data_IF_473610377086
#
_entry.id   IF_473610377086
#
_cell.length_a   1.000
_cell.length_b   1.000
_cell.length_c   1.000
_cell.angle_alpha   90.00
_cell.angle_beta   90.00
_cell.angle_gamma   90.00
#
_symmetry.space_group_name_H-M   'P 1'
#
loop_
_entity.id
_entity.type
_entity.pdbx_description
1 polymer ?
#
# COMPACT_ATOMS: atom_id res chain seq x y z
N UNK A 1 4.47 -11.35 -8.63
CA UNK A 1 3.25 -10.97 -8.03
C UNK A 1 3.07 -9.68 -8.29
N UNK A 2 1.18 -9.87 -8.82
CA UNK A 2 0.59 -8.22 -9.40
C UNK A 2 0.99 -7.38 -8.09
N UNK A 3 1.12 -6.38 -8.57
CA UNK A 3 0.47 -4.75 -7.78
C UNK A 3 -0.54 -3.68 -8.18
N UNK A 4 -1.85 -3.61 -7.54
CA UNK A 4 -2.38 -2.60 -8.37
C UNK A 4 -1.94 -1.14 -7.24
N UNK A 5 -1.85 -0.26 -7.96
CA UNK A 5 -1.55 1.30 -7.94
C UNK A 5 -2.74 2.07 -8.23
N UNK A 6 -3.24 2.56 -7.02
CA UNK A 6 -4.21 3.27 -6.96
C UNK A 6 -4.37 4.71 -6.73
N UNK A 7 -4.58 5.61 -8.02
CA UNK A 7 -4.16 6.87 -8.28
C UNK A 7 -5.19 8.17 -8.70
N UNK A 8 -5.08 9.00 -7.96
CA UNK A 8 -5.94 10.24 -8.72
C UNK A 8 -4.99 11.23 -9.49
N UNK A 9 -3.55 11.51 -9.65
CA UNK A 9 -2.38 12.10 -10.11
C UNK A 9 -1.81 12.52 -9.02
N UNK A 10 -1.58 12.02 -8.00
CA UNK A 10 -0.41 12.32 -7.45
C UNK A 10 0.52 12.56 -7.72
N UNK A 11 1.70 13.28 -7.02
CA UNK A 11 2.84 13.50 -7.28
C UNK A 11 3.99 13.03 -7.51
N UNK A 12 3.61 11.74 -6.87
CA UNK A 12 4.45 10.61 -6.39
C UNK A 12 4.14 9.65 -7.20
N UNK A 13 2.96 9.02 -7.94
CA UNK A 13 2.66 8.34 -8.75
C UNK A 13 3.40 7.45 -9.46
N UNK A 14 4.38 8.48 -10.30
CA UNK A 14 5.37 7.46 -10.96
C UNK A 14 6.57 6.63 -10.16
N UNK A 15 6.67 8.02 -9.20
CA UNK A 15 8.30 7.17 -8.25
C UNK A 15 7.10 5.91 -7.62
N UNK A 16 6.11 5.72 -7.13
CA UNK A 16 5.36 4.57 -6.44
C UNK A 16 5.56 3.05 -7.91
N UNK A 17 4.97 3.92 -8.86
CA UNK A 17 5.45 2.72 -10.06
C UNK A 17 6.33 2.43 -10.29
N UNK A 18 7.08 3.11 -10.81
CA UNK A 18 9.12 2.67 -10.04
C UNK A 18 9.39 1.88 -9.37
N UNK A 19 9.09 2.17 -7.96
CA UNK A 19 9.87 1.52 -6.80
C UNK A 19 9.36 0.34 -6.49
N UNK A 20 8.15 -0.05 -6.73
CA UNK A 20 7.50 -1.58 -7.06
C UNK A 20 8.01 -2.32 -8.31
N UNK A 21 7.68 -1.87 -9.67
CA UNK A 21 8.49 -2.35 -10.18
C UNK A 21 10.00 -2.86 -10.21
N UNK A 22 10.74 -1.69 -9.69
CA UNK A 22 11.97 -2.04 -9.22
C UNK A 22 12.41 -3.46 -8.20
N UNK A 23 11.29 -3.79 -7.53
CA UNK A 23 11.04 -4.17 -6.13
C UNK A 23 11.01 -6.08 -6.53
N UNK A 24 9.95 -5.93 -7.98
CA UNK A 24 9.87 -7.34 -8.87
C UNK A 24 8.14 -7.56 -9.09
N UNK A 25 7.38 -6.52 -8.81
CA UNK A 25 6.01 -6.63 -9.13
C UNK A 25 5.52 -6.22 -10.46
N UNK A 26 4.94 -6.87 -10.90
CA UNK A 26 3.93 -6.88 -12.17
C UNK A 26 3.21 -5.35 -11.70
N UNK A 27 3.22 -4.43 -12.04
CA UNK A 27 2.31 -3.53 -11.62
C UNK A 27 1.50 -2.70 -12.54
N UNK A 28 -0.45 -2.16 -12.18
CA UNK A 28 -0.85 -2.14 -12.83
C UNK A 28 -1.33 -0.85 -12.27
N UNK A 29 -1.47 0.30 -13.09
CA UNK A 29 -2.14 1.85 -12.47
C UNK A 29 -3.02 1.70 -12.70
N UNK A 30 -4.05 2.33 -11.66
CA UNK A 30 -5.25 2.75 -12.02
C UNK A 30 -5.53 4.10 -11.80
N UNK A 31 -4.94 5.12 -13.17
CA UNK A 31 -5.59 6.65 -12.44
C UNK A 31 -6.30 7.02 -13.45
N UNK A 32 -7.42 7.63 -12.74
CA UNK A 32 -8.89 8.57 -12.76
C UNK A 32 -9.10 9.41 -11.90
N UNK A 33 -9.99 9.82 -11.68
CA UNK A 33 -10.79 11.00 -11.17
C UNK A 33 -11.81 10.33 -10.08
N UNK A 34 -11.97 8.86 -10.53
CA UNK A 34 -13.10 7.74 -9.65
C UNK A 34 -12.89 8.12 -8.24
N UNK A 35 -13.86 7.69 -7.65
CA UNK A 35 -13.49 7.47 -5.98
C UNK A 35 -12.76 6.46 -5.69
N UNK A 36 -12.13 6.21 -4.44
CA UNK A 36 -11.50 4.84 -4.10
C UNK A 36 -11.76 3.17 -4.29
N UNK A 37 -13.57 3.63 -4.06
CA UNK A 37 -14.59 3.07 -4.11
C UNK A 37 -14.60 2.54 -5.44
N UNK A 38 -14.59 3.08 -6.70
CA UNK A 38 -14.88 2.87 -7.64
C UNK A 38 -13.45 1.51 -8.66
N UNK A 39 -12.35 2.60 -8.13
CA UNK A 39 -11.34 1.68 -8.49
C UNK A 39 -10.94 0.44 -7.84
N UNK A 40 -11.54 0.14 -6.06
CA UNK A 40 -11.20 -1.16 -5.38
C UNK A 40 -12.42 -2.49 -5.82
N UNK A 41 -13.18 -1.10 -6.54
CA UNK A 41 -14.58 -2.37 -7.07
C UNK A 41 -13.84 -2.96 -8.22
N UNK A 42 -13.08 -2.23 -9.08
CA UNK A 42 -12.55 -2.74 -10.42
C UNK A 42 -11.63 -3.36 -10.19
N UNK A 43 -10.68 -3.47 -9.42
CA UNK A 43 -9.89 -4.55 -8.65
C UNK A 43 -10.36 -6.10 -8.33
N UNK A 44 -11.21 -5.73 -7.41
CA UNK A 44 -11.88 -6.65 -6.89
C UNK A 44 -12.83 -7.66 -7.83
N UNK A 45 -13.04 -7.01 -9.03
CA UNK A 45 -13.94 -7.88 -9.67
C UNK A 45 -12.77 -8.40 -10.97
N UNK A 46 -11.99 -7.97 -10.97
CA UNK A 46 -10.82 -8.11 -11.82
C UNK A 46 -9.74 -9.16 -11.46
N UNK A 47 -9.87 -8.78 -10.58
CA UNK A 47 -8.60 -10.44 -10.12
C UNK A 47 -9.27 -11.56 -9.57
N UNK A 48 -8.31 -12.97 -9.47
CA UNK A 48 -8.41 -13.51 -9.72
C UNK A 48 -7.10 -14.35 -8.99
N UNK A 49 -6.03 -13.58 -8.32
CA UNK A 49 -5.22 -14.09 -7.84
C UNK A 49 -4.48 -13.43 -6.64
N UNK A 50 -3.51 -13.31 -6.02
CA UNK A 50 -3.11 -12.86 -4.89
C UNK A 50 -2.67 -11.30 -5.17
N UNK A 51 -2.34 -10.34 -4.62
CA UNK A 51 -2.17 -9.36 -5.11
C UNK A 51 -1.77 -8.27 -4.04
N UNK A 52 -0.78 -7.02 -3.90
CA UNK A 52 -0.46 -5.90 -3.38
C UNK A 52 -1.74 -4.99 -3.83
N UNK A 53 -2.29 -4.20 -3.22
CA UNK A 53 -2.40 -2.98 -3.28
C UNK A 53 -1.73 -1.77 -2.80
N UNK A 54 -1.17 -0.85 -3.65
CA UNK A 54 -0.86 0.47 -3.06
C UNK A 54 -1.18 1.82 -3.51
N UNK A 55 -1.59 2.57 -2.56
CA UNK A 55 -1.78 4.12 -3.20
C UNK A 55 -0.89 4.50 -3.24
N UNK A 56 -0.91 5.81 -4.18
CA UNK A 56 0.06 6.12 -5.02
C UNK A 56 0.82 6.89 -4.51
N UNK A 57 0.03 7.49 -3.04
CA UNK A 57 0.79 8.65 -2.34
C UNK A 57 1.70 8.20 -1.21
N UNK A 58 1.88 7.12 -1.16
CA UNK A 58 2.82 5.67 -0.52
C UNK A 58 4.44 5.46 -1.79
N UNK A 59 5.19 5.89 -1.68
CA UNK A 59 6.74 5.23 -2.07
C UNK A 59 7.32 4.06 -1.13
N UNK A 60 7.08 2.24 -2.02
CA UNK A 60 7.60 1.38 -1.46
C UNK A 60 9.15 1.58 -1.87
N UNK A 61 9.71 1.27 -0.49
CA UNK A 61 10.87 1.01 -0.04
C UNK A 61 11.55 -1.00 -0.70
N UNK A 62 12.73 -0.34 -0.62
CA UNK A 62 13.65 -1.59 -1.06
C UNK A 62 12.72 -3.46 -0.35
N UNK A 63 12.07 -2.91 0.74
CA UNK A 63 11.82 -4.33 1.67
C UNK A 63 10.61 -4.69 1.35
N UNK A 64 9.47 -3.47 0.53
CA UNK A 64 8.43 -4.79 -0.17
C UNK A 64 8.56 -5.48 -1.64
N UNK A 65 9.11 -6.44 -1.10
CA UNK A 65 9.24 -7.35 -2.33
C UNK A 65 7.92 -8.71 -2.50
N UNK A 66 8.00 -9.16 -3.73
CA UNK A 66 6.80 -10.50 -3.47
C UNK A 66 7.41 -11.56 -2.61
N UNK A 67 8.68 -11.88 -2.67
CA UNK A 67 9.12 -12.91 -1.32
C UNK A 67 8.45 -12.50 -0.12
N UNK A 68 8.84 -11.13 0.21
CA UNK A 68 8.76 -10.78 1.34
C UNK A 68 7.26 -10.60 1.46
N UNK A 69 6.45 -10.00 1.04
CA UNK A 69 5.03 -10.20 1.35
C UNK A 69 4.49 -11.98 1.27
N UNK A 70 4.95 -12.59 0.73
CA UNK A 70 4.65 -13.83 0.75
C UNK A 70 5.14 -14.67 2.03
N UNK A 71 6.30 -14.55 2.42
CA UNK A 71 6.29 -14.80 3.36
C UNK A 71 5.94 -14.59 5.07
N UNK A 72 5.15 -13.01 4.66
CA UNK A 72 4.17 -12.55 6.01
C UNK A 72 2.97 -13.53 5.48
N UNK A 73 2.44 -13.36 4.11
CA UNK A 73 1.35 -13.82 4.10
C UNK A 73 1.70 -15.74 4.38
N UNK A 74 2.39 -16.32 3.95
CA UNK A 74 2.39 -17.86 4.38
C UNK A 74 1.68 -18.46 5.55
N UNK A 75 1.17 -17.61 6.76
CA UNK A 75 0.32 -18.07 7.72
C UNK A 75 -1.30 -17.77 7.97
N UNK A 76 -1.34 -17.84 6.66
CA UNK A 76 -3.16 -17.92 6.26
C UNK A 76 -3.90 -16.42 6.55
N UNK A 77 -2.96 -15.57 6.59
CA UNK A 77 -3.77 -14.43 6.79
C UNK A 77 -4.88 -13.89 5.32
N UNK A 78 -5.51 -13.47 5.01
CA UNK A 78 -6.56 -13.17 3.86
C UNK A 78 -5.87 -11.63 3.48
N UNK A 79 -5.95 -10.89 4.65
CA UNK A 79 -5.58 -9.32 4.20
C UNK A 79 -4.35 -8.76 5.27
N UNK A 80 -3.32 -8.41 4.60
CA UNK A 80 -2.11 -8.02 5.36
C UNK A 80 -2.01 -6.40 5.42
N UNK A 81 -2.02 -5.53 6.28
CA UNK A 81 -1.72 -4.25 5.84
C UNK A 81 -0.13 -4.15 6.84
N UNK A 82 0.47 -3.46 5.52
CA UNK A 82 1.99 -3.11 6.12
C UNK A 82 2.00 -1.88 6.81
N UNK A 83 3.49 -1.74 7.71
CA UNK A 83 3.45 -0.30 8.03
C UNK A 83 4.01 0.89 7.25
N UNK A 84 3.84 1.60 7.40
CA UNK A 84 4.41 2.74 6.12
C UNK A 84 4.74 3.79 7.43
N UNK A 85 5.49 4.67 6.94
CA UNK A 85 5.89 5.93 7.14
C UNK A 85 5.50 7.45 7.01
N UNK A 86 4.71 7.43 7.98
CA UNK A 86 3.52 9.04 7.69
C UNK A 86 4.33 10.30 7.98
N UNK A 87 4.89 10.77 6.51
CA UNK A 87 5.14 12.15 6.33
C UNK A 87 4.62 13.31 7.14
N UNK A 88 3.06 13.58 6.98
CA UNK A 88 2.66 14.65 7.73
C UNK A 88 2.16 14.36 9.41
N UNK A 89 2.87 12.90 9.34
CA UNK A 89 2.47 13.12 10.97
C UNK A 89 3.62 12.43 11.64
N UNK A 90 4.86 12.56 10.87
CA UNK A 90 6.28 12.01 11.65
C UNK A 90 6.22 10.63 12.53
N UNK A 91 5.56 9.82 12.19
CA UNK A 91 5.04 8.13 12.61
C UNK A 91 4.87 7.28 12.34
N UNK A 92 5.19 6.43 12.50
CA UNK A 92 4.84 4.79 11.71
C UNK A 92 3.24 4.95 11.95
N UNK A 93 2.14 4.34 10.84
CA UNK A 93 1.15 4.26 10.28
C UNK A 93 0.67 2.96 9.67
N UNK A 94 -0.29 2.45 9.66
CA UNK A 94 -1.45 1.18 8.89
C UNK A 94 -1.54 1.87 7.82
N UNK A 95 -1.71 1.54 6.77
CA UNK A 95 -1.90 2.07 5.30
C UNK A 95 -1.29 1.92 4.15
N UNK A 96 -1.88 2.22 3.25
CA UNK A 96 -1.46 2.50 1.97
C UNK A 96 -0.77 1.31 1.71
N UNK A 97 -0.50 0.47 1.90
CA UNK A 97 0.16 -0.72 1.71
C UNK A 97 -0.49 -1.94 1.67
N UNK A 98 -1.22 -3.14 1.01
CA UNK A 98 -2.09 -4.04 1.84
C UNK A 98 -2.20 -5.20 0.91
N UNK A 99 -1.98 -6.56 1.66
CA UNK A 99 -1.40 -8.07 0.58
C UNK A 99 -3.00 -7.99 0.70
N UNK A 100 -3.30 -8.47 -0.37
CA UNK A 100 -5.19 -9.82 -0.61
C UNK A 100 -5.15 -10.76 -1.43
N UNK A 101 -5.02 -12.17 -0.53
CA UNK A 101 -5.60 -13.24 -0.97
C UNK A 101 -6.68 -13.37 -1.99
N UNK A 102 -6.35 -14.21 -2.89
CA UNK A 102 -7.54 -14.46 -4.00
C UNK A 102 -8.61 -14.94 -2.88
N UNK A 103 -8.62 -15.59 -1.92
CA UNK A 103 -9.66 -16.27 -0.80
C UNK A 103 -10.71 -15.64 -0.57
N UNK A 104 -9.71 -13.70 -0.19
CA UNK A 104 -10.96 -12.90 0.32
C UNK A 104 -11.61 -12.41 -0.51
N UNK A 105 -11.85 -12.62 -1.78
CA UNK A 105 -12.00 -11.92 -3.14
C UNK A 105 -13.77 -12.19 -3.08
N UNK A 106 -14.25 -13.20 -2.91
CA UNK A 106 -15.96 -13.67 -2.65
C UNK A 106 -16.47 -12.47 -1.95
N UNK A 107 -15.82 -12.42 -0.57
CA UNK A 107 -16.36 -11.47 0.42
C UNK A 107 -16.20 -10.01 0.38
N UNK A 108 -14.86 -9.90 -0.52
CA UNK A 108 -14.74 -8.43 -0.82
C UNK A 108 -15.90 -8.04 -1.78
N UNK A 109 -16.01 -8.93 -2.76
CA UNK A 109 -16.78 -8.51 -4.30
C UNK A 109 -18.51 -7.69 -3.47
N UNK A 110 -18.66 -9.14 -2.42
CA UNK A 110 -20.02 -8.98 -2.01
C UNK A 110 -20.32 -8.11 -1.10
N UNK A 111 -19.24 -7.31 -0.53
CA UNK A 111 -19.14 -6.47 0.43
C UNK A 111 -19.03 -4.85 -0.13
N UNK A 112 -18.27 -4.60 -1.19
CA UNK A 112 -17.91 -3.82 -1.57
C UNK A 112 -19.09 -2.65 -1.97
N UNK A 113 -20.17 -3.01 -2.50
CA UNK A 113 -21.90 -2.19 -3.00
C UNK A 113 -22.05 -1.76 -1.44
N UNK A 114 -21.60 -2.58 -0.54
CA UNK A 114 -22.44 -1.99 1.01
C UNK A 114 -21.54 -0.43 1.34
N UNK A 115 -20.46 -0.48 1.02
CA UNK A 115 -19.80 0.83 1.85
C UNK A 115 -19.48 1.89 0.20
N UNK A 116 -20.27 1.94 -0.45
CA UNK A 116 -19.63 3.29 -1.61
C UNK A 116 -20.08 4.06 -1.19
N UNK A 117 -21.23 4.78 -0.38
CA UNK A 117 -21.46 5.73 0.23
C UNK A 117 -19.93 6.09 1.55
N UNK A 118 -19.52 5.15 2.12
CA UNK A 118 -18.25 5.81 3.01
C UNK A 118 -16.98 6.69 2.58
N UNK A 119 -16.83 7.74 3.36
CA UNK A 119 -15.45 8.18 2.45
C UNK A 119 -14.52 7.34 3.25
N UNK A 120 -14.24 6.63 3.66
CA UNK A 120 -12.95 5.46 3.75
C UNK A 120 -13.86 4.52 3.40
N UNK A 121 -13.80 3.52 2.35
CA UNK A 121 -14.52 2.35 2.16
C UNK A 121 -13.47 1.20 2.65
N UNK A 122 -11.74 2.20 2.51
CA UNK A 122 -11.04 0.76 2.82
C UNK A 122 -11.06 0.39 4.12
N UNK A 123 -11.22 1.30 4.98
CA UNK A 123 -11.90 1.20 6.33
C UNK A 123 -12.63 -0.32 6.80
N UNK A 124 -13.83 0.33 5.99
CA UNK A 124 -14.96 -0.62 5.95
C UNK A 124 -14.50 -2.16 5.66
N UNK A 125 -13.67 -2.22 4.49
CA UNK A 125 -13.29 -3.50 3.84
C UNK A 125 -12.34 -4.37 4.62
N UNK A 126 -11.21 -3.43 5.71
CA UNK A 126 -10.49 -4.31 6.66
C UNK A 126 -11.00 -5.28 7.49
N UNK A 127 -12.64 -4.73 7.89
CA UNK A 127 -13.15 -5.34 8.95
C UNK A 127 -14.12 -6.28 8.18
N UNK A 128 -13.88 -6.90 7.12
CA UNK A 128 -14.41 -8.24 6.63
C UNK A 128 -13.63 -9.21 7.21
N UNK A 129 -12.34 -9.65 6.70
CA UNK A 129 -11.24 -10.32 7.24
C UNK A 129 -12.05 -10.86 8.80
N UNK A 130 -11.82 -9.60 9.68
CA UNK A 130 -11.91 -9.78 11.08
C UNK A 130 -13.20 -10.37 11.36
N UNK A 131 -13.92 -9.75 10.43
CA UNK A 131 -15.87 -10.37 11.48
C UNK A 131 -16.04 -11.76 10.15
N UNK A 132 -14.99 -12.59 9.48
CA UNK A 132 -15.13 -13.86 9.14
C UNK A 132 -14.37 -14.76 10.22
N UNK A 133 -13.29 -13.97 10.45
CA UNK A 133 -12.07 -14.58 11.15
C UNK A 133 -11.52 -13.76 11.87
N UNK A 134 -10.72 -13.82 12.95
CA UNK A 134 -10.12 -13.10 13.56
C UNK A 134 -8.32 -13.13 13.11
N UNK A 135 -8.14 -13.97 12.39
CA UNK A 135 -6.64 -14.76 12.22
C UNK A 135 -6.71 -14.41 10.71
N UNK A 136 -7.68 -13.61 9.59
CA UNK A 136 -7.59 -13.50 8.68
C UNK A 136 -7.22 -12.05 8.34
N UNK A 137 -7.08 -11.19 9.04
CA UNK A 137 -6.50 -9.85 8.65
C UNK A 137 -5.22 -9.73 10.02
N UNK A 138 -4.25 -9.37 9.20
CA UNK A 138 -3.10 -9.29 10.14
C UNK A 138 -2.10 -7.88 9.82
N UNK A 139 -1.65 -7.29 10.66
CA UNK A 139 -0.98 -6.26 10.48
C UNK A 139 0.86 -6.68 10.96
N UNK A 140 1.56 -6.27 9.70
CA UNK A 140 2.56 -6.52 9.45
C UNK A 140 3.67 -5.45 10.31
N UNK A 141 4.49 -5.31 11.30
CA UNK A 141 5.32 -4.02 11.72
C UNK A 141 6.31 -3.85 11.13
N UNK A 142 6.84 -4.61 9.84
CA UNK A 142 7.71 -3.91 9.09
C UNK A 142 7.58 -2.75 8.23
N UNK A 143 8.15 -1.55 8.16
CA UNK A 143 8.16 -0.17 7.53
C UNK A 143 8.53 -0.41 6.14
N UNK A 144 7.33 -0.60 5.27
CA UNK A 144 7.08 -0.92 3.78
C UNK A 144 7.45 0.00 2.78
N UNK A 145 7.49 1.15 3.75
CA UNK A 145 7.36 2.82 1.95
C UNK A 145 7.16 3.85 3.72
N UNK A 146 7.07 4.84 2.42
CA UNK A 146 6.90 6.62 3.06
C UNK A 146 5.69 6.95 2.39
N UNK A 147 4.42 7.08 3.15
CA UNK A 147 3.37 7.38 2.97
C UNK A 147 2.86 9.03 2.87
N UNK A 148 2.41 9.89 2.10
CA UNK A 148 2.17 11.36 1.97
C UNK A 148 3.13 12.04 1.88
N UNK A 149 4.03 11.43 0.59
CA UNK A 149 5.37 12.46 0.38
C UNK A 149 4.70 13.85 -0.52
N UNK A 150 4.49 15.33 0.26
CA UNK A 150 3.89 15.95 -0.25
C UNK A 150 4.33 17.09 0.51
N UNK A 151 5.77 17.34 1.33
CA UNK A 151 6.25 18.54 1.71
C UNK A 151 7.38 19.62 1.47
N UNK A 152 7.27 20.59 1.57
CA UNK A 152 8.18 21.38 1.19
C UNK A 152 9.82 20.67 1.51
N UNK A 153 10.21 21.10 0.89
CA UNK A 153 11.51 20.26 0.90
C UNK A 153 12.56 20.40 2.08
N UNK A 154 12.43 21.52 3.43
CA UNK A 154 12.69 21.46 4.45
C UNK A 154 11.97 20.14 5.09
N UNK A 155 10.90 20.23 5.11
CA UNK A 155 10.47 18.97 5.68
C UNK A 155 10.79 17.58 5.36
N UNK A 156 10.90 17.41 3.85
CA UNK A 156 11.61 16.35 3.40
C UNK A 156 12.55 16.31 3.59
N UNK A 157 13.64 17.36 4.04
CA UNK A 157 14.96 16.41 4.35
C UNK A 157 15.03 15.98 6.01
N UNK A 158 14.39 16.70 6.45
CA UNK A 158 14.42 16.47 8.25
C UNK A 158 13.71 14.76 8.21
N UNK A 159 12.45 14.46 7.43
CA UNK A 159 11.90 13.11 7.48
C UNK A 159 12.32 12.01 6.83
N UNK A 160 13.39 12.32 5.66
CA UNK A 160 14.42 11.68 5.09
C UNK A 160 15.52 10.96 6.18
N UNK A 161 15.96 11.85 6.96
CA UNK A 161 17.12 11.91 8.58
C UNK A 161 16.76 11.04 9.32
N UNK A 162 15.12 11.30 9.95
CA UNK A 162 14.50 10.80 10.59
C UNK A 162 14.41 9.25 9.88
N UNK A 163 13.42 8.24 9.22
CA UNK A 163 13.89 7.79 8.67
C UNK A 163 15.28 6.39 8.50
N UNK A 164 16.35 7.18 7.98
CA UNK A 164 17.49 6.72 8.39
C UNK A 164 18.24 6.71 9.30
N UNK A 165 17.57 7.01 10.51
CA UNK A 165 18.08 6.75 11.55
C UNK A 165 17.35 5.62 12.53
N UNK A 166 16.50 5.41 11.63
CA UNK A 166 15.16 4.36 12.23
C UNK A 166 15.76 3.28 11.94
N UNK A 167 15.87 2.91 10.56
CA UNK A 167 16.14 1.79 9.63
C UNK A 167 17.68 1.73 9.14
N UNK A 168 18.22 0.41 9.69
CA UNK A 168 19.98 0.24 8.90
C UNK A 168 19.59 -0.25 7.80
N UNK A 169 18.50 -0.63 7.24
CA UNK A 169 18.92 -1.08 5.62
C UNK A 169 18.17 0.14 4.87
N UNK A 170 18.16 1.52 5.23
CA UNK A 170 17.81 2.50 4.26
C UNK A 170 18.12 2.42 3.06
N UNK A 171 16.83 2.93 2.31
CA UNK A 171 17.05 2.89 1.11
C UNK A 171 17.62 4.25 0.36
N UNK A 172 18.93 3.78 -0.11
CA UNK A 172 19.57 5.37 -0.25
C UNK A 172 19.30 5.32 -1.92
N UNK A 173 19.02 5.03 -2.77
CA UNK A 173 18.73 4.88 -4.30
C UNK A 173 17.28 5.23 -4.32
N UNK A 174 16.11 5.13 -3.28
CA UNK A 174 15.05 5.85 -3.18
C UNK A 174 15.17 7.31 -2.95
N UNK A 175 16.06 7.64 -2.03
CA UNK A 175 16.85 8.79 -1.36
C UNK A 175 16.66 9.50 -1.85
N UNK A 176 17.58 9.08 -3.64
CA UNK A 176 18.14 10.20 -4.38
C UNK A 176 17.17 10.23 -5.41
N UNK A 177 16.55 9.90 -5.43
CA UNK A 177 15.18 9.32 -6.61
C UNK A 177 13.91 10.58 -5.84
N UNK A 178 13.98 10.64 -4.92
CA UNK A 178 13.28 11.57 -3.98
C UNK A 178 13.89 12.79 -3.79
N UNK A 179 15.50 12.91 -4.17
CA UNK A 179 15.95 14.29 -4.13
C UNK A 179 16.09 14.96 -5.40
N UNK A 180 15.75 14.47 -6.42
CA UNK A 180 15.38 14.76 -7.67
C UNK A 180 14.20 15.32 -8.60
N UNK A 181 13.38 14.83 -7.53
CA UNK A 181 11.78 15.93 -7.60
C UNK A 181 11.66 17.25 -6.94
#
# INVERSE_FOLDING_TARGET
>A
MKAYVTSIGEATTDLCVWSLQRNGFDVELIQDKTTLWDKLNRIYNKADHDFVRVDADVVPNKMLTPQAVNLAGANISWWLQFQTFDWHKQSLTWGGVQFIRKEALPYLRDSVDKFSDKIRPETELTRIPQFYSPRRFESVPDVMGLHGYKATDLKRVKELKAMRNQSPNYDWELEERLNAL
#
